data_IF_713561617269
#
_entry.id   IF_713561617269
#
_cell.length_a   1.000
_cell.length_b   1.000
_cell.length_c   1.000
_cell.angle_alpha   90.00
_cell.angle_beta   90.00
_cell.angle_gamma   90.00
#
_symmetry.space_group_name_H-M   'P 1'
#
loop_
_entity.id
_entity.type
_entity.pdbx_description
1 polymer ?
#
# COMPACT_ATOMS: atom_id res chain seq x y z
N UNK A 1 15.71 -2.00 7.60
CA UNK A 1 15.42 -1.98 5.84
C UNK A 1 14.24 -2.75 5.77
N UNK A 2 13.55 -2.14 5.09
CA UNK A 2 12.54 -3.11 4.50
C UNK A 2 12.49 -3.47 3.20
N UNK A 3 12.10 -5.16 3.39
CA UNK A 3 12.30 -5.80 2.52
C UNK A 3 10.90 -6.64 1.82
N UNK A 4 10.28 -6.27 0.75
CA UNK A 4 8.82 -6.58 0.12
C UNK A 4 9.69 -7.77 -0.73
N UNK A 5 9.14 -8.89 -0.22
CA UNK A 5 9.26 -10.00 -1.36
C UNK A 5 8.47 -10.26 -2.31
N UNK A 6 7.21 -10.20 -2.26
CA UNK A 6 6.05 -10.18 -3.41
C UNK A 6 5.05 -8.85 -2.69
N UNK A 7 4.52 -8.24 -3.84
CA UNK A 7 3.59 -7.42 -3.44
C UNK A 7 2.50 -7.75 -4.63
N UNK A 8 1.10 -8.78 -4.27
CA UNK A 8 0.16 -8.87 -5.48
C UNK A 8 -1.29 -7.70 -5.24
N UNK A 9 -0.75 -6.47 -6.21
CA UNK A 9 -2.11 -6.08 -5.89
C UNK A 9 -2.99 -6.02 -7.47
N UNK A 10 -4.34 -6.42 -6.40
CA UNK A 10 -5.31 -6.84 -7.32
C UNK A 10 -6.01 -5.36 -7.57
N UNK A 11 -5.70 -5.14 -8.93
CA UNK A 11 -6.63 -3.92 -9.70
C UNK A 11 -7.61 -4.09 -10.29
N UNK A 12 -9.03 -3.23 -10.53
CA UNK A 12 -10.01 -3.66 -11.60
C UNK A 12 -9.97 -3.68 -12.98
N UNK A 13 -10.45 -4.26 -14.02
CA UNK A 13 -10.39 -4.07 -15.10
C UNK A 13 -10.59 -2.82 -15.96
N UNK A 14 -9.46 -2.26 -16.50
CA UNK A 14 -8.68 -0.72 -17.08
C UNK A 14 -7.65 -0.13 -16.48
N UNK A 15 -7.86 -1.00 -15.56
CA UNK A 15 -6.22 -0.62 -14.83
C UNK A 15 -4.72 -1.30 -15.21
N UNK A 16 -5.19 -2.29 -16.19
CA UNK A 16 -3.50 -2.84 -16.65
C UNK A 16 -2.48 -2.18 -17.06
N UNK A 17 -2.76 -1.31 -17.89
CA UNK A 17 -1.63 -0.60 -18.12
C UNK A 17 -1.28 0.22 -17.24
N UNK A 18 -1.73 1.07 -16.26
CA UNK A 18 -1.54 1.73 -15.08
C UNK A 18 -0.89 1.27 -13.63
N UNK A 19 -1.27 -0.53 -13.61
CA UNK A 19 -0.50 -1.42 -12.85
C UNK A 19 0.57 -1.62 -12.43
N UNK A 20 1.33 -1.28 -13.17
CA UNK A 20 3.10 -1.39 -13.47
C UNK A 20 3.54 0.14 -12.69
N UNK A 21 2.73 1.13 -13.42
CA UNK A 21 3.53 2.26 -12.71
C UNK A 21 3.10 2.80 -11.50
N UNK A 22 1.42 2.44 -10.90
CA UNK A 22 1.34 2.13 -9.51
C UNK A 22 2.36 1.26 -8.68
N UNK A 23 2.13 0.10 -9.18
CA UNK A 23 2.82 -0.97 -8.50
C UNK A 23 4.50 0.22 -7.69
N UNK A 24 5.36 0.32 -8.93
CA UNK A 24 6.34 1.21 -8.84
C UNK A 24 6.08 2.07 -7.77
N UNK A 25 5.39 2.90 -7.86
CA UNK A 25 4.93 4.37 -7.48
C UNK A 25 5.14 3.92 -5.51
N UNK A 26 4.05 2.54 -5.68
CA UNK A 26 3.89 2.24 -4.54
C UNK A 26 4.84 2.18 -3.79
N UNK A 27 6.00 0.99 -3.99
CA UNK A 27 7.60 0.92 -3.56
C UNK A 27 7.75 1.95 -3.57
N UNK A 28 8.17 2.86 -4.23
CA UNK A 28 8.91 4.52 -3.58
C UNK A 28 8.44 5.29 -2.68
N UNK A 29 7.16 5.28 -2.46
CA UNK A 29 7.07 5.90 -1.25
C UNK A 29 6.68 5.25 -0.08
N UNK A 30 6.65 3.73 0.10
CA UNK A 30 7.22 2.86 1.30
C UNK A 30 8.46 3.37 1.31
N UNK A 31 9.38 3.40 0.32
CA UNK A 31 10.55 3.75 1.16
C UNK A 31 10.98 4.93 1.71
N UNK A 32 10.33 5.99 1.71
CA UNK A 32 10.28 6.87 1.89
C UNK A 32 9.59 7.21 3.54
N UNK A 33 8.86 5.81 3.69
CA UNK A 33 8.12 6.25 5.24
C UNK A 33 9.01 5.87 5.98
N UNK A 34 9.03 6.18 7.58
CA UNK A 34 9.56 5.42 8.38
C UNK A 34 8.99 4.40 9.04
N UNK A 35 9.71 3.33 8.67
CA UNK A 35 9.40 2.13 9.39
C UNK A 35 10.66 1.83 10.91
N UNK A 36 9.13 2.23 12.01
CA UNK A 36 10.24 2.58 13.18
C UNK A 36 9.75 1.18 13.80
N UNK A 37 9.19 0.00 13.52
CA UNK A 37 9.48 -1.43 13.90
C UNK A 37 10.12 -2.40 12.55
N UNK A 38 10.79 -3.49 13.09
CA UNK A 38 10.87 -3.94 12.08
C UNK A 38 10.53 -5.43 12.66
N UNK A 39 9.44 -6.52 11.89
CA UNK A 39 8.73 -7.11 12.18
C UNK A 39 8.57 -7.89 10.83
N UNK A 40 8.30 -9.36 11.12
CA UNK A 40 7.57 -10.19 9.91
C UNK A 40 5.91 -10.23 9.65
N UNK A 41 5.81 -9.65 9.13
CA UNK A 41 4.11 -9.52 8.79
C UNK A 41 4.13 -10.88 7.53
N UNK A 42 3.48 -11.67 8.29
CA UNK A 42 3.30 -13.23 7.04
C UNK A 42 2.42 -12.75 6.26
N UNK A 43 1.09 -11.95 6.04
CA UNK A 43 0.09 -11.61 5.31
C UNK A 43 -0.05 -9.92 5.39
N UNK A 44 0.50 -9.20 4.79
CA UNK A 44 -0.11 -7.86 4.88
C UNK A 44 -0.99 -7.64 3.65
N UNK A 45 -2.53 -7.70 4.80
CA UNK A 45 -3.94 -7.81 3.56
C UNK A 45 -4.15 -5.97 3.81
N UNK A 46 -3.69 -5.40 2.22
CA UNK A 46 -3.59 -4.54 2.10
C UNK A 46 -5.00 -3.94 1.28
N UNK A 47 -6.18 -2.71 2.57
CA UNK A 47 -7.51 -3.03 2.36
C UNK A 47 -8.03 -2.25 0.99
N UNK A 48 -9.07 -2.78 0.97
CA UNK A 48 -9.40 -2.36 0.11
C UNK A 48 -9.72 -0.59 -0.32
N UNK A 49 -9.19 -0.57 -1.52
CA UNK A 49 -8.21 0.63 -1.90
C UNK A 49 -10.00 1.27 -3.21
N UNK A 50 -10.38 1.96 -2.47
CA UNK A 50 -11.55 2.98 -3.22
C UNK A 50 -10.51 3.98 -4.26
N UNK A 51 -11.04 3.30 -5.74
CA UNK A 51 -10.22 4.39 -6.62
C UNK A 51 -11.30 5.23 -6.78
N UNK A 52 -10.76 6.98 -7.07
CA UNK A 52 -11.84 7.32 -7.32
C UNK A 52 -11.65 7.80 -8.83
N UNK A 53 -12.25 7.76 -9.68
CA UNK A 53 -11.79 7.48 -11.47
C UNK A 53 -10.96 8.85 -11.72
N UNK A 54 -10.79 9.98 -10.92
CA UNK A 54 -10.29 11.04 -10.85
C UNK A 54 -8.71 11.20 -10.28
N UNK A 55 -8.26 9.93 -9.71
CA UNK A 55 -7.32 9.98 -9.17
C UNK A 55 -5.69 9.75 -9.93
N UNK A 56 -4.55 10.78 -9.92
CA UNK A 56 -3.39 10.06 -10.48
C UNK A 56 -3.00 8.73 -9.75
N UNK A 57 -2.28 8.40 -10.61
CA UNK A 57 -1.42 7.29 -10.00
C UNK A 57 -0.23 7.66 -9.08
N UNK A 58 0.23 8.34 -8.85
CA UNK A 58 0.77 9.09 -7.68
C UNK A 58 -0.36 9.36 -6.67
N UNK A 59 -1.45 9.77 -6.68
CA UNK A 59 -2.22 10.02 -5.03
C UNK A 59 -2.52 8.69 -4.88
N UNK A 60 -2.64 7.98 -5.63
CA UNK A 60 -3.10 6.24 -5.48
C UNK A 60 -2.13 5.71 -5.28
N UNK A 61 -0.94 6.35 -5.13
CA UNK A 61 0.44 5.14 -4.57
C UNK A 61 0.47 5.91 -3.02
N UNK A 62 0.43 6.80 -3.16
CA UNK A 62 0.52 7.47 -1.94
C UNK A 62 -0.98 6.96 -0.89
N UNK A 63 -1.53 6.61 -1.12
CA UNK A 63 -2.97 6.16 -0.11
C UNK A 63 -2.35 4.73 -0.09
N UNK A 64 -2.01 3.91 -1.12
CA UNK A 64 -1.63 2.66 -0.93
C UNK A 64 -0.41 2.35 0.15
N UNK A 65 0.53 3.03 0.28
CA UNK A 65 1.39 3.33 0.91
C UNK A 65 1.17 3.83 2.26
N UNK A 66 0.41 4.44 2.22
CA UNK A 66 -0.07 5.15 3.79
C UNK A 66 -1.10 3.79 4.62
N UNK A 67 -1.92 2.98 3.58
CA UNK A 67 -2.78 2.50 3.92
C UNK A 67 -1.61 1.39 4.71
N UNK A 68 -0.75 0.77 4.14
CA UNK A 68 0.46 -0.36 4.11
C UNK A 68 1.79 0.18 5.71
N UNK A 69 1.82 1.33 5.42
CA UNK A 69 2.43 1.82 6.43
C UNK A 69 1.43 1.92 7.84
N UNK A 70 0.40 2.22 8.26
CA UNK A 70 -0.52 2.15 9.13
C UNK A 70 -0.68 0.70 9.78
N UNK A 71 -1.00 -0.13 8.45
CA UNK A 71 -0.84 -1.84 9.26
C UNK A 71 0.70 -2.31 9.84
N UNK A 72 1.47 -2.10 9.08
CA UNK A 72 3.02 -2.26 9.72
C UNK A 72 2.89 -1.94 10.89
N UNK A 73 2.71 -0.34 11.57
CA UNK A 73 3.16 0.12 12.73
C UNK A 73 1.87 -0.06 13.96
N UNK A 74 0.88 -1.05 13.43
CA UNK A 74 0.08 -1.75 14.48
C UNK A 74 -0.54 -0.61 14.53
N UNK A 75 -1.08 0.67 13.72
CA UNK A 75 -2.29 1.65 14.00
C UNK A 75 -3.43 0.95 13.36
N UNK A 76 -3.51 -0.35 13.04
CA UNK A 76 -4.83 -1.17 12.85
C UNK A 76 -5.53 -0.95 14.04
N UNK A 77 -6.03 -0.05 14.12
CA UNK A 77 -7.48 0.24 14.45
C UNK A 77 -7.71 -1.14 15.71
N UNK A 78 -7.74 -0.42 17.59
CA UNK A 78 -8.54 -1.21 18.09
C UNK A 78 -10.24 -1.42 17.72
N UNK A 79 -10.47 -2.17 17.60
CA UNK A 79 -11.98 -2.61 17.14
C UNK A 79 -12.73 -1.60 18.54
N UNK A 80 -13.17 -0.97 18.10
CA UNK A 80 -14.31 -0.15 19.14
C UNK A 80 -15.25 -1.00 19.67
N UNK A 81 -15.29 -0.83 21.07
CA UNK A 81 -16.33 -1.28 21.71
C UNK A 81 -18.25 -0.84 21.65
#
# INVERSE_FOLDING_TARGET
MLTIDHLRLQLPAGYEKRAASIARLVARELGRLPVTHSGRVEHLAVPQITLHGNQTDKQLAIGIARSIHSQMTGEAGGCHD
#
